data_IF_953845087986
#
_entry.id   IF_953845087986
#
_cell.length_a   1.000
_cell.length_b   1.000
_cell.length_c   1.000
_cell.angle_alpha   90.00
_cell.angle_beta   90.00
_cell.angle_gamma   90.00
#
_symmetry.space_group_name_H-M   'P 1'
#
loop_
_entity.id
_entity.type
_entity.pdbx_description
1 polymer ?
#
# COMPACT_ATOMS: atom_id res chain seq x y z
N UNK A 1 9.24 16.61 -17.52
CA UNK A 1 8.10 17.62 -17.70
C UNK A 1 6.97 16.18 -17.06
N UNK A 2 5.80 16.71 -16.62
CA UNK A 2 5.14 15.16 -16.05
C UNK A 2 4.42 14.48 -17.51
N UNK A 3 4.28 13.41 -17.62
CA UNK A 3 3.34 13.01 -18.42
C UNK A 3 1.94 12.52 -18.36
N UNK A 4 1.58 13.44 -17.55
CA UNK A 4 0.28 13.44 -16.96
C UNK A 4 -0.68 14.49 -16.80
N UNK A 5 -1.65 15.01 -17.64
CA UNK A 5 -2.44 16.53 -17.46
C UNK A 5 -3.04 17.00 -16.09
N UNK A 6 -3.37 16.00 -15.54
CA UNK A 6 -3.71 15.54 -13.64
C UNK A 6 -2.78 14.99 -13.00
N UNK A 7 -2.21 16.11 -12.42
CA UNK A 7 -1.26 15.74 -10.90
C UNK A 7 -1.60 16.11 -9.72
N UNK A 8 -1.16 15.69 -8.69
CA UNK A 8 -0.80 16.60 -7.25
C UNK A 8 -0.24 17.74 -7.57
N UNK A 9 -0.63 18.98 -7.25
CA UNK A 9 0.34 20.24 -6.45
C UNK A 9 0.99 20.44 -5.98
N UNK A 10 2.05 20.69 -6.56
CA UNK A 10 3.61 21.11 -5.97
C UNK A 10 3.76 21.23 -4.91
N UNK A 11 3.98 20.95 -3.64
CA UNK A 11 4.71 21.31 -2.23
C UNK A 11 5.02 22.93 -2.42
N UNK A 12 4.70 24.16 -2.03
CA UNK A 12 4.96 24.88 -1.90
C UNK A 12 3.94 25.48 -0.09
N UNK A 13 5.20 25.99 0.89
CA UNK A 13 4.61 26.85 2.17
C UNK A 13 3.02 26.85 2.05
N UNK A 14 2.66 26.65 2.92
CA UNK A 14 1.10 26.46 2.92
C UNK A 14 0.36 26.17 1.80
N UNK A 15 0.47 25.27 0.39
CA UNK A 15 -0.39 24.95 -0.45
C UNK A 15 -0.40 23.46 0.15
N UNK A 16 -0.70 22.62 1.24
CA UNK A 16 -1.64 21.96 2.02
C UNK A 16 -2.85 22.68 2.64
N UNK A 17 -4.04 21.62 2.40
CA UNK A 17 -5.11 22.43 2.93
C UNK A 17 -5.48 21.28 4.67
N UNK A 18 -6.64 21.55 5.05
CA UNK A 18 -7.28 20.52 5.16
C UNK A 18 -8.30 19.36 4.62
N UNK A 19 -7.89 18.35 5.48
CA UNK A 19 -8.58 17.15 4.75
C UNK A 19 -9.96 17.03 4.72
N UNK A 20 -10.76 16.57 3.65
CA UNK A 20 -12.07 16.65 3.97
C UNK A 20 -12.57 15.66 4.79
N UNK A 21 -12.27 14.56 4.64
CA UNK A 21 -12.07 13.18 5.08
C UNK A 21 -11.56 13.25 7.04
N UNK A 22 -10.73 13.22 7.20
CA UNK A 22 -10.51 13.10 8.97
C UNK A 22 -9.73 14.66 9.59
N UNK A 23 -10.51 15.63 8.62
CA UNK A 23 -10.38 16.87 9.28
C UNK A 23 -9.20 17.60 9.64
N UNK A 24 -8.21 16.72 9.72
CA UNK A 24 -6.79 17.40 10.21
C UNK A 24 -6.39 18.32 9.24
N UNK A 25 -5.66 19.73 9.44
CA UNK A 25 -5.30 20.67 8.86
C UNK A 25 -3.64 20.09 8.28
N UNK A 26 -3.48 20.67 6.79
CA UNK A 26 -2.54 20.79 6.43
C UNK A 26 -1.64 19.39 6.48
N UNK A 27 -2.97 18.39 5.60
CA UNK A 27 -2.09 17.23 5.43
C UNK A 27 -3.00 16.67 3.94
N UNK A 28 -3.71 17.60 3.18
CA UNK A 28 -4.35 17.01 1.88
C UNK A 28 -4.25 18.05 1.07
N UNK A 29 -3.64 17.25 -0.32
CA UNK A 29 -2.99 17.95 -1.60
C UNK A 29 -3.65 17.81 -2.84
N UNK A 30 -4.28 19.02 -3.03
CA UNK A 30 -5.36 18.91 -4.21
C UNK A 30 -4.25 18.87 -5.85
N UNK A 31 -5.47 17.96 -6.70
CA UNK A 31 -5.05 17.81 -7.74
C UNK A 31 -5.22 19.17 -9.30
N UNK A 32 -4.56 19.04 -9.64
CA UNK A 32 -4.73 20.31 -10.76
C UNK A 32 -4.21 19.80 -11.90
N UNK A 33 -5.19 20.54 -12.84
CA UNK A 33 -4.80 20.43 -14.49
C UNK A 33 -3.61 21.15 -14.97
N UNK A 34 -2.43 20.76 -15.39
CA UNK A 34 -1.46 21.64 -15.64
C UNK A 34 -1.77 22.29 -17.12
N UNK A 35 -3.07 22.32 -18.04
CA UNK A 35 -3.78 22.82 -19.04
C UNK A 35 -4.31 24.11 -17.80
N UNK A 36 -4.62 24.29 -16.84
CA UNK A 36 -5.83 24.87 -16.17
C UNK A 36 -7.10 25.25 -16.65
N UNK A 37 -7.49 24.54 -17.60
CA UNK A 37 -8.88 24.28 -18.15
C UNK A 37 -9.86 23.61 -17.07
N UNK A 38 -9.73 22.94 -16.27
CA UNK A 38 -10.27 22.36 -15.38
C UNK A 38 -10.23 22.25 -13.83
N UNK A 39 -11.11 23.18 -13.50
CA UNK A 39 -10.88 23.24 -11.74
C UNK A 39 -11.43 22.46 -10.96
N UNK A 40 -10.80 21.35 -10.01
CA UNK A 40 -11.14 20.89 -9.33
C UNK A 40 -11.64 21.56 -7.76
N UNK A 41 -12.70 20.64 -7.39
CA UNK A 41 -13.09 20.46 -5.82
C UNK A 41 -12.21 20.93 -5.07
N UNK A 42 -12.29 21.30 -3.73
CA UNK A 42 -10.91 21.11 -2.82
C UNK A 42 -10.91 19.33 -2.08
N UNK A 43 -11.79 18.95 -2.32
CA UNK A 43 -12.46 17.22 -1.86
C UNK A 43 -11.83 16.57 -2.96
N UNK A 44 -10.95 16.71 -4.55
CA UNK A 44 -10.41 15.71 -5.17
C UNK A 44 -9.01 16.17 -4.83
N UNK A 45 -8.39 15.31 -4.39
CA UNK A 45 -6.61 14.76 -4.03
C UNK A 45 -6.47 13.79 -2.74
N UNK A 46 -5.40 14.08 -2.17
CA UNK A 46 -5.11 12.77 -1.72
C UNK A 46 -4.41 13.37 -0.18
N UNK A 47 -4.76 12.56 1.10
CA UNK A 47 -4.40 12.54 2.48
C UNK A 47 -2.79 12.06 2.67
N UNK A 48 -2.34 13.41 3.35
CA UNK A 48 -0.89 12.64 3.83
C UNK A 48 -0.71 11.46 4.81
N UNK A 49 -2.29 11.21 5.62
CA UNK A 49 -2.00 10.47 6.73
C UNK A 49 -2.79 9.06 5.82
N UNK A 50 -1.61 8.32 4.66
CA UNK A 50 -2.50 6.80 3.86
C UNK A 50 -2.54 5.55 4.65
N UNK A 51 -1.89 5.77 6.10
CA UNK A 51 -2.19 4.37 6.80
C UNK A 51 -3.73 5.06 8.00
N UNK A 52 -3.78 5.86 8.50
CA UNK A 52 -4.95 6.32 9.24
C UNK A 52 -6.00 7.11 8.56
N UNK A 53 -6.05 7.81 7.31
CA UNK A 53 -7.12 8.11 6.89
C UNK A 53 -7.41 7.66 5.42
N UNK A 54 -6.56 7.41 4.91
CA UNK A 54 -6.53 7.13 3.35
C UNK A 54 -6.96 7.75 2.35
N UNK A 55 -7.80 8.76 3.04
CA UNK A 55 -8.46 9.55 1.70
C UNK A 55 -7.89 9.66 0.53
N UNK A 56 -8.11 9.44 -0.88
CA UNK A 56 -7.89 9.44 -2.32
C UNK A 56 -8.11 9.61 -3.19
N UNK A 57 -9.33 11.10 -3.57
CA UNK A 57 -10.28 10.93 -4.60
C UNK A 57 -9.75 11.52 -5.53
N UNK A 58 -9.45 10.91 -6.46
CA UNK A 58 -8.79 10.93 -8.03
C UNK A 58 -9.50 11.57 -8.84
N UNK A 59 -8.83 11.88 -9.97
CA UNK A 59 -9.49 13.17 -10.91
C UNK A 59 -10.36 12.00 -11.68
N UNK A 60 -9.97 10.59 -12.18
CA UNK A 60 -10.25 9.95 -12.64
C UNK A 60 -11.98 9.21 -11.99
N UNK A 61 -11.97 9.30 -10.89
CA UNK A 61 -13.34 9.01 -10.01
C UNK A 61 -14.21 10.08 -10.17
N UNK A 62 -13.21 11.45 -9.76
CA UNK A 62 -14.46 12.70 -10.03
C UNK A 62 -15.32 12.63 -11.19
N UNK A 63 -14.56 12.39 -12.65
CA UNK A 63 -15.29 12.46 -13.96
C UNK A 63 -16.16 11.30 -14.23
N UNK A 64 -15.87 10.07 -13.32
CA UNK A 64 -16.75 9.35 -13.10
C UNK A 64 -17.97 9.29 -12.20
N UNK A 65 -17.79 10.35 -11.31
CA UNK A 65 -19.19 10.55 -10.12
C UNK A 65 -19.37 11.96 -10.70
N UNK A 66 -19.24 12.96 -11.80
CA UNK A 66 -19.81 14.10 -12.22
C UNK A 66 -19.25 13.84 -14.05
N UNK A 67 -19.55 13.08 -14.91
CA UNK A 67 -20.46 12.72 -16.04
C UNK A 67 -20.41 14.04 -17.04
N UNK A 68 -21.11 15.30 -16.34
CA UNK A 68 -21.58 16.19 -17.58
C UNK A 68 -20.19 17.15 -17.63
N UNK A 69 -19.20 17.41 -16.58
CA UNK A 69 -18.11 18.04 -16.32
C UNK A 69 -17.13 17.60 -17.80
N UNK A 70 -16.97 17.02 -18.42
CA UNK A 70 -16.43 16.33 -19.37
C UNK A 70 -17.36 16.87 -21.42
N UNK A 71 -18.64 17.73 -20.90
CA UNK A 71 -19.58 17.75 -21.67
C UNK A 71 -20.03 19.00 -22.04
N UNK A 72 -19.17 20.07 -21.08
CA UNK A 72 -18.96 21.43 -21.00
C UNK A 72 -17.89 22.61 -22.26
N UNK A 73 -18.25 22.68 -23.64
CA UNK A 73 -17.27 23.21 -23.76
C UNK A 73 -16.46 24.28 -23.20
N UNK A 74 -16.82 25.72 -22.32
CA UNK A 74 -16.87 26.55 -21.77
C UNK A 74 -16.53 26.53 -20.49
N UNK A 75 -15.30 27.03 -19.98
CA UNK A 75 -15.10 27.66 -19.06
C UNK A 75 -15.89 28.58 -17.73
N UNK A 76 -17.38 28.07 -17.74
CA UNK A 76 -18.30 28.75 -16.95
C UNK A 76 -17.86 28.68 -15.35
N UNK A 77 -17.51 30.09 -14.41
CA UNK A 77 -17.47 30.18 -13.37
C UNK A 77 -18.53 29.42 -12.59
N UNK A 78 -18.28 27.94 -11.96
CA UNK A 78 -18.93 27.76 -10.63
C UNK A 78 -18.84 28.30 -9.67
N UNK A 79 -19.64 29.41 -9.47
CA UNK A 79 -19.88 29.91 -8.16
C UNK A 79 -20.99 29.18 -7.54
N UNK A 80 -21.47 28.31 -6.92
CA UNK A 80 -22.51 27.52 -6.12
C UNK A 80 -22.26 26.11 -6.26
N UNK A 81 -21.45 25.22 -5.62
CA UNK A 81 -22.01 23.92 -5.29
C UNK A 81 -22.24 23.82 -3.82
N UNK A 82 -23.03 24.52 -3.28
CA UNK A 82 -23.93 23.71 -2.27
C UNK A 82 -23.92 22.22 -2.01
N UNK A 83 -22.87 21.33 -2.32
CA UNK A 83 -23.47 20.16 -1.97
C UNK A 83 -24.33 19.64 -1.14
N UNK A 84 -25.35 19.03 -0.70
CA UNK A 84 -26.00 18.58 -0.08
C UNK A 84 -25.14 17.83 0.75
N UNK A 85 -24.67 17.35 1.84
CA UNK A 85 -24.05 16.72 2.91
C UNK A 85 -24.81 15.05 2.45
N UNK A 86 -23.45 14.73 1.45
CA UNK A 86 -23.87 12.76 1.08
C UNK A 86 -23.90 12.54 2.09
N UNK A 87 -25.23 11.64 2.34
CA UNK A 87 -25.08 11.01 3.77
C UNK A 87 -24.73 9.68 3.28
N UNK A 88 -23.84 9.34 4.44
CA UNK A 88 -22.74 8.40 3.81
C UNK A 88 -23.38 7.27 3.09
N UNK A 89 -22.99 7.06 1.89
CA UNK A 89 -23.30 5.84 1.24
C UNK A 89 -22.14 4.98 1.81
N UNK A 90 -21.99 4.42 2.85
CA UNK A 90 -21.29 3.05 2.91
C UNK A 90 -21.26 2.42 2.01
N UNK A 91 -20.42 2.34 0.76
CA UNK A 91 -20.37 1.68 0.12
C UNK A 91 -19.37 0.29 1.04
N UNK A 92 -20.10 -1.25 0.76
CA UNK A 92 -19.91 -2.09 1.37
C UNK A 92 -18.32 -2.37 0.90
N UNK A 93 -17.17 -1.96 2.16
CA UNK A 93 -15.87 -2.16 2.07
C UNK A 93 -16.02 -3.47 1.65
N UNK A 94 -15.14 -4.18 0.28
CA UNK A 94 -15.47 -5.38 0.03
C UNK A 94 -14.14 -6.15 1.21
N UNK A 95 -14.78 -7.26 2.07
CA UNK A 95 -14.46 -7.73 3.25
C UNK A 95 -12.53 -7.96 2.76
N UNK A 96 -11.63 -7.53 3.52
CA UNK A 96 -10.52 -7.85 3.74
C UNK A 96 -9.89 -8.96 3.54
N UNK A 97 -9.48 -9.52 2.29
CA UNK A 97 -8.84 -10.74 1.90
C UNK A 97 -7.31 -11.13 2.93
N UNK A 98 -7.34 -11.93 3.22
CA UNK A 98 -6.50 -12.65 3.88
C UNK A 98 -5.99 -14.10 3.00
N UNK A 99 -4.52 -14.55 3.48
CA UNK A 99 -4.11 -15.87 2.94
C UNK A 99 -4.47 -17.27 3.57
N UNK A 100 -4.69 -17.98 3.08
CA UNK A 100 -4.80 -19.13 3.79
C UNK A 100 -3.87 -19.64 4.45
N UNK A 101 -4.12 -20.59 5.89
CA UNK A 101 -3.44 -21.11 6.29
C UNK A 101 -2.40 -22.00 5.80
N UNK A 102 -2.76 -22.84 5.05
CA UNK A 102 -1.86 -23.80 4.35
C UNK A 102 -1.34 -23.18 3.78
N UNK A 103 -1.31 -22.21 2.71
CA UNK A 103 -0.18 -21.26 1.84
C UNK A 103 1.10 -20.65 3.35
N UNK A 104 0.86 -20.28 3.88
CA UNK A 104 1.41 -19.90 5.21
C UNK A 104 2.37 -20.97 5.53
N UNK A 105 1.75 -21.97 5.81
CA UNK A 105 1.80 -23.15 6.47
C UNK A 105 2.76 -23.75 6.01
N UNK A 106 3.05 -24.52 4.38
CA UNK A 106 4.04 -24.59 3.26
C UNK A 106 5.39 -24.07 3.42
N UNK A 107 4.94 -22.40 3.03
CA UNK A 107 6.16 -21.55 3.39
C UNK A 107 7.46 -21.46 4.76
N UNK A 108 6.75 -22.00 6.28
CA UNK A 108 7.44 -22.48 7.36
C UNK A 108 8.05 -23.51 6.53
N UNK A 109 8.89 -24.04 5.92
CA UNK A 109 9.47 -24.75 5.83
C UNK A 109 10.84 -24.51 4.79
N UNK A 110 11.87 -25.95 4.85
CA UNK A 110 12.86 -25.19 3.61
C UNK A 110 14.18 -23.88 3.41
N UNK A 111 13.98 -24.41 5.38
CA UNK A 111 14.99 -22.96 5.34
C UNK A 111 16.56 -23.57 5.62
N UNK A 112 17.45 -24.41 4.89
CA UNK A 112 17.82 -24.64 4.37
C UNK A 112 18.27 -23.86 2.91
N UNK A 113 17.58 -23.30 1.91
CA UNK A 113 17.52 -21.99 1.02
C UNK A 113 17.52 -20.93 1.43
N UNK A 114 16.99 -20.28 2.36
CA UNK A 114 17.00 -18.77 2.85
C UNK A 114 17.94 -19.01 3.16
N UNK A 115 18.71 -17.56 2.46
CA UNK A 115 20.07 -16.69 3.07
C UNK A 115 19.77 -16.17 4.39
N UNK A 116 18.53 -15.81 4.52
CA UNK A 116 18.90 -14.83 5.81
C UNK A 116 18.91 -15.91 7.24
N UNK A 117 18.34 -17.02 7.04
CA UNK A 117 18.30 -18.02 8.32
C UNK A 117 19.53 -18.96 8.34
N UNK A 118 20.63 -18.89 7.11
CA UNK A 118 21.78 -18.99 7.24
C UNK A 118 22.45 -17.85 7.44
N UNK A 119 22.32 -16.56 7.90
CA UNK A 119 23.01 -15.71 8.08
C UNK A 119 22.75 -15.41 9.56
N UNK A 120 21.08 -15.92 10.34
CA UNK A 120 21.31 -15.99 11.35
C UNK A 120 21.54 -16.59 12.16
N UNK A 121 21.42 -18.44 11.88
CA UNK A 121 22.51 -19.38 11.84
C UNK A 121 24.17 -18.95 12.11
N UNK A 122 25.10 -18.47 11.47
CA UNK A 122 26.13 -18.04 11.10
C UNK A 122 26.06 -17.13 12.46
N UNK A 123 25.52 -16.45 12.70
CA UNK A 123 25.69 -15.30 13.98
C UNK A 123 25.03 -15.51 15.22
N UNK A 124 24.01 -16.52 15.55
CA UNK A 124 23.12 -16.48 17.12
C UNK A 124 23.61 -18.21 17.19
N UNK A 125 23.65 -19.46 16.41
CA UNK A 125 23.60 -20.71 15.97
C UNK A 125 22.12 -20.61 15.85
N UNK A 126 22.39 -22.36 15.48
CA UNK A 126 21.37 -22.95 14.89
C UNK A 126 19.72 -22.74 15.67
N UNK A 127 19.35 -22.78 16.45
CA UNK A 127 18.64 -23.15 17.50
C UNK A 127 17.99 -22.04 18.21
N UNK A 128 18.91 -20.37 18.09
CA UNK A 128 18.42 -19.42 18.31
C UNK A 128 17.65 -19.21 16.64
N UNK A 129 18.53 -19.11 15.80
CA UNK A 129 17.33 -19.08 14.14
C UNK A 129 16.64 -19.45 14.02
N UNK A 130 16.21 -20.91 14.11
CA UNK A 130 15.12 -21.65 14.50
C UNK A 130 13.89 -21.13 14.82
N UNK A 131 14.45 -20.65 16.60
CA UNK A 131 13.66 -20.00 17.57
C UNK A 131 12.69 -18.87 16.78
N UNK A 132 13.79 -18.05 16.28
CA UNK A 132 13.28 -16.59 15.66
C UNK A 132 12.54 -16.90 14.68
N UNK A 133 12.69 -17.88 13.81
CA UNK A 133 12.14 -17.82 12.86
C UNK A 133 10.31 -18.48 12.60
N UNK A 134 10.55 -19.59 13.66
CA UNK A 134 9.10 -19.79 14.36
C UNK A 134 8.11 -18.86 15.10
N UNK A 135 9.17 -17.76 16.07
CA UNK A 135 8.56 -16.83 16.60
C UNK A 135 7.74 -15.85 15.92
N UNK A 136 8.52 -15.35 14.71
CA UNK A 136 8.14 -14.25 13.99
C UNK A 136 7.22 -14.63 12.60
N UNK A 137 6.72 -16.32 12.65
CA UNK A 137 6.79 -16.96 11.43
C UNK A 137 7.11 -16.80 10.59
N UNK A 138 8.85 -16.70 9.96
CA UNK A 138 9.10 -16.41 8.90
C UNK A 138 9.37 -17.47 7.77
N UNK A 139 8.74 -17.34 6.55
CA UNK A 139 8.75 -18.01 5.90
C UNK A 139 9.75 -18.11 4.80
N UNK A 140 9.73 -19.56 4.23
CA UNK A 140 10.80 -19.44 2.83
C UNK A 140 9.84 -19.52 1.21
N UNK A 141 10.44 -18.82 0.53
CA UNK A 141 9.84 -18.78 -1.33
C UNK A 141 10.74 -19.12 -1.74
N UNK A 142 10.62 -20.00 -2.44
CA UNK A 142 11.51 -20.35 -3.95
C UNK A 142 11.74 -19.69 -4.69
N UNK A 143 11.11 -18.66 -4.85
CA UNK A 143 11.70 -17.33 -5.64
C UNK A 143 13.28 -16.73 -5.41
N UNK A 144 14.15 -16.27 -6.37
CA UNK A 144 15.30 -15.86 -6.70
C UNK A 144 16.17 -17.38 -5.98
N UNK A 145 15.38 -18.39 -5.66
CA UNK A 145 16.59 -19.01 -5.18
C UNK A 145 16.60 -19.16 -3.85
N UNK A 146 15.63 -18.92 -3.05
CA UNK A 146 15.20 -18.89 -1.45
C UNK A 146 15.41 -18.08 -0.78
N UNK A 147 14.14 -17.01 -1.35
CA UNK A 147 13.83 -15.77 -0.58
C UNK A 147 12.91 -15.74 1.10
N UNK A 148 13.22 -14.84 1.67
CA UNK A 148 12.99 -14.63 3.04
C UNK A 148 11.33 -13.97 2.83
N UNK A 149 10.45 -15.03 3.69
CA UNK A 149 8.74 -14.19 3.40
C UNK A 149 8.19 -13.69 4.58
N UNK A 150 8.07 -12.54 5.01
CA UNK A 150 7.69 -11.51 6.63
C UNK A 150 6.12 -11.58 6.01
N UNK A 151 5.50 -12.48 6.89
CA UNK A 151 3.98 -12.65 7.18
C UNK A 151 3.77 -11.62 7.70
N UNK A 152 2.66 -10.70 7.31
CA UNK A 152 2.04 -9.84 8.13
C UNK A 152 1.09 -10.50 8.61
N UNK A 153 0.13 -10.45 9.47
CA UNK A 153 -0.67 -11.12 10.55
C UNK A 153 -0.95 -9.95 11.54
N UNK A 154 -2.43 -9.86 11.22
CA UNK A 154 -3.26 -8.86 11.87
C UNK A 154 -3.61 -9.41 13.49
N UNK A 155 -4.17 -8.85 14.40
CA UNK A 155 -4.37 -9.22 15.79
C UNK A 155 -5.69 -10.22 15.88
N UNK A 156 -6.54 -10.39 14.54
CA UNK A 156 -7.18 -11.82 14.70
C UNK A 156 -6.79 -12.97 13.99
N UNK A 157 -5.00 -12.89 14.16
CA UNK A 157 -4.59 -14.07 13.75
C UNK A 157 -4.46 -14.56 11.99
N UNK A 158 -5.21 -13.46 11.13
CA UNK A 158 -5.21 -13.32 9.84
C UNK A 158 -4.17 -13.11 9.04
N UNK A 159 -3.77 -13.90 8.27
CA UNK A 159 -2.00 -13.14 7.15
C UNK A 159 -3.12 -12.43 5.78
N UNK A 160 -2.64 -11.32 6.24
CA UNK A 160 -3.13 -10.35 5.31
C UNK A 160 -2.26 -10.24 3.96
N UNK A 161 -1.10 -10.54 4.06
CA UNK A 161 0.07 -10.83 3.10
C UNK A 161 1.21 -10.84 3.47
N UNK A 162 2.33 -11.16 2.48
CA UNK A 162 4.11 -11.20 3.23
C UNK A 162 4.61 -10.51 2.35
N UNK A 163 5.88 -9.76 2.59
CA UNK A 163 6.47 -9.37 1.85
C UNK A 163 7.84 -10.26 1.72
N UNK A 164 7.89 -10.56 0.60
CA UNK A 164 9.04 -11.29 -0.13
C UNK A 164 10.73 -10.66 -0.09
N UNK A 165 11.80 -10.93 0.32
CA UNK A 165 12.41 -10.25 0.15
C UNK A 165 13.76 -10.76 0.06
N UNK A 166 15.33 -10.54 -0.48
CA UNK A 166 16.27 -11.48 -1.17
C UNK A 166 17.38 -11.05 0.12
N UNK A 167 18.05 -11.30 0.87
CA UNK A 167 18.96 -11.27 1.68
C UNK A 167 20.79 -11.90 1.02
N UNK A 168 21.27 -11.56 1.59
CA UNK A 168 22.99 -11.32 1.41
C UNK A 168 23.25 -12.67 2.71
N UNK A 169 23.73 -13.64 2.23
CA UNK A 169 23.90 -14.81 3.43
C UNK A 169 25.03 -14.41 4.15
N UNK A 170 26.18 -13.75 3.70
CA UNK A 170 27.79 -13.53 4.13
C UNK A 170 27.22 -12.05 5.07
N UNK A 171 26.36 -11.43 4.85
CA UNK A 171 26.39 -9.98 5.70
C UNK A 171 24.75 -9.45 5.89
N UNK A 172 24.36 -10.46 6.15
CA UNK A 172 22.69 -10.24 6.32
C UNK A 172 21.81 -9.27 5.79
N UNK A 173 22.48 -8.54 5.18
CA UNK A 173 21.49 -6.87 4.59
C UNK A 173 21.04 -7.51 3.04
N UNK A 174 19.69 -7.21 3.08
CA UNK A 174 18.75 -7.00 1.67
C UNK A 174 19.59 -6.23 0.45
N UNK A 175 19.23 -7.65 -0.09
CA UNK A 175 20.36 -7.40 -1.88
C UNK A 175 19.14 -6.12 -2.81
N UNK A 176 20.30 -4.93 -2.87
CA UNK A 176 19.43 -3.46 -3.74
C UNK A 176 20.16 -3.87 -5.04
N UNK A 177 21.04 -4.07 -5.60
CA UNK A 177 21.76 -4.06 -6.55
C UNK A 177 21.77 -5.29 -7.46
N UNK A 178 21.28 -5.77 -8.85
CA UNK A 178 21.46 -4.40 -9.76
C UNK A 178 20.09 -4.19 -9.87
N UNK A 179 19.26 -4.60 -8.41
CA UNK A 179 17.71 -4.27 -8.43
C UNK A 179 17.81 -4.99 -7.68
N UNK A 180 16.53 -3.99 -6.76
CA UNK A 180 15.73 -4.21 -5.40
C UNK A 180 14.80 -5.88 -5.86
N UNK A 181 15.23 -6.50 -4.98
CA UNK A 181 14.74 -7.97 -4.92
C UNK A 181 13.48 -8.58 -4.01
N UNK A 182 12.23 -7.14 -4.16
CA UNK A 182 11.04 -7.19 -3.70
C UNK A 182 9.78 -7.61 -4.20
N UNK A 183 8.85 -8.08 -3.71
CA UNK A 183 7.85 -8.91 -3.98
C UNK A 183 6.49 -8.82 -3.00
N UNK A 184 5.60 -9.01 -3.30
CA UNK A 184 4.71 -9.54 -2.24
C UNK A 184 3.77 -10.58 -2.94
N UNK A 185 3.19 -11.39 -1.36
CA UNK A 185 2.89 -12.44 -1.56
C UNK A 185 2.07 -13.15 -1.94
N UNK A 186 0.54 -11.88 -2.15
CA UNK A 186 -0.73 -11.87 -2.86
C UNK A 186 -0.10 -11.69 -4.32
N UNK A 187 0.64 -11.24 -4.69
CA UNK A 187 0.89 -10.78 -6.33
C UNK A 187 1.49 -12.10 -6.57
N UNK A 188 2.47 -12.87 -6.24
CA UNK A 188 2.88 -13.70 -6.54
C UNK A 188 1.95 -15.06 -6.84
N UNK A 189 1.08 -14.91 -5.69
CA UNK A 189 0.14 -16.05 -5.61
C UNK A 189 -1.36 -15.69 -7.14
N UNK A 190 -0.97 -14.06 -7.64
CA UNK A 190 -2.13 -13.81 -8.61
C UNK A 190 -3.42 -13.96 -7.83
N UNK A 191 -3.63 -13.09 -6.84
CA UNK A 191 -4.60 -13.38 -6.40
C UNK A 191 -5.65 -12.39 -6.68
N UNK A 192 -6.83 -12.64 -7.31
CA UNK A 192 -8.05 -11.28 -8.05
C UNK A 192 -8.46 -11.22 -7.00
N UNK A 193 -9.02 -9.42 -7.17
CA UNK A 193 -9.95 -8.93 -6.67
C UNK A 193 -9.20 -8.77 -4.85
N UNK A 194 -8.06 -9.00 -4.52
CA UNK A 194 -7.25 -8.93 -3.38
C UNK A 194 -7.25 -7.47 -3.02
N UNK A 195 -8.16 -7.19 -1.83
CA UNK A 195 -8.39 -5.90 -1.39
C UNK A 195 -7.44 -6.10 0.34
N UNK A 196 -6.18 -4.86 0.26
CA UNK A 196 -5.41 -5.56 1.53
C UNK A 196 -5.67 -4.35 2.70
N UNK A 197 -5.62 -5.38 3.71
CA UNK A 197 -5.56 -4.54 4.91
C UNK A 197 -4.34 -4.67 5.48
N UNK A 198 -3.68 -3.40 5.61
CA UNK A 198 -2.19 -3.15 5.79
C UNK A 198 -2.09 -3.42 7.60
N UNK A 199 -1.46 -4.53 8.21
CA UNK A 199 -1.11 -4.51 9.54
C UNK A 199 0.54 -4.97 9.57
N UNK A 200 1.51 -4.03 10.43
CA UNK A 200 2.46 -4.73 10.56
C UNK A 200 3.13 -5.88 10.84
N UNK A 201 4.71 -6.29 10.75
CA UNK A 201 4.80 -7.41 11.12
C UNK A 201 5.29 -7.68 12.32
N UNK A 202 5.06 -8.99 12.90
CA UNK A 202 5.36 -8.61 14.02
C UNK A 202 3.75 -8.10 15.52
N UNK A 203 3.16 -7.49 14.93
CA UNK A 203 2.20 -6.95 15.70
C UNK A 203 1.11 -7.94 16.10
N UNK A 204 1.36 -9.88 16.38
CA UNK A 204 0.57 -10.81 16.59
C UNK A 204 1.17 -10.80 17.82
#
# INVERSE_FOLDING_TARGET
>A
MSEYRFHLQKYHYGSKISCPNCGKSRCFVRYVDEEGIIRFPDTVGKCDHENSCGYHYTPREYFRDNPDVLSQPDGGRADRCILPRAAERETPHPDPYFISADVVARSLSHYEINPLYYYLCQTFGEEEAQRLFRLYRIGTSSKWGGATIFWQTDRQGQVRTGKIMQYDPATGHRIKEPRAFVSWAHSELKLQDFHLKQCLFGEH
#
